data_IF_029071451439
#
_entry.id   IF_029071451439
#
_cell.length_a   1.000
_cell.length_b   1.000
_cell.length_c   1.000
_cell.angle_alpha   90.00
_cell.angle_beta   90.00
_cell.angle_gamma   90.00
#
_symmetry.space_group_name_H-M   'P 1'
#
loop_
_entity.id
_entity.type
_entity.pdbx_description
1 polymer ?
#
# COMPACT_ATOMS: atom_id res chain seq x y z
N UNK A 1 24.31 4.13 -23.93
CA UNK A 1 23.09 4.68 -24.40
C UNK A 1 21.82 4.48 -23.95
N UNK A 2 21.40 5.14 -22.53
CA UNK A 2 20.38 4.58 -21.85
C UNK A 2 18.78 4.52 -22.78
N UNK A 3 18.50 3.52 -23.08
CA UNK A 3 17.16 3.24 -22.85
C UNK A 3 15.97 3.31 -21.89
N UNK A 4 15.55 4.10 -21.62
CA UNK A 4 14.71 4.58 -20.58
C UNK A 4 13.38 3.64 -21.36
N UNK A 5 13.34 2.35 -21.15
CA UNK A 5 11.62 1.60 -21.40
C UNK A 5 11.18 2.48 -20.36
N UNK A 6 9.35 2.37 -20.70
CA UNK A 6 8.73 3.00 -20.21
C UNK A 6 8.20 2.28 -18.80
N UNK A 7 8.10 2.50 -17.65
CA UNK A 7 7.45 2.31 -16.00
C UNK A 7 6.37 1.85 -16.31
N UNK A 8 5.67 1.69 -17.32
CA UNK A 8 4.11 1.42 -17.03
C UNK A 8 3.57 0.29 -17.51
N UNK A 9 4.88 -0.58 -18.30
CA UNK A 9 4.59 -1.78 -18.86
C UNK A 9 4.59 -2.59 -17.54
N UNK A 10 3.99 -2.63 -16.66
CA UNK A 10 4.93 -3.60 -15.49
C UNK A 10 3.11 -3.90 -14.72
N UNK A 11 2.03 -3.37 -14.39
CA UNK A 11 1.35 -4.06 -13.88
C UNK A 11 0.96 -5.31 -13.98
N UNK A 12 1.32 -5.92 -12.50
CA UNK A 12 1.34 -7.55 -12.94
C UNK A 12 -0.14 -7.57 -13.25
N UNK A 13 -0.02 -9.48 -14.01
CA UNK A 13 -1.33 -9.57 -14.78
C UNK A 13 -2.12 -10.08 -13.14
N UNK A 14 -1.91 -10.46 -12.03
CA UNK A 14 -2.85 -10.59 -10.91
C UNK A 14 -3.30 -9.32 -10.05
N UNK A 15 -2.98 -7.81 -10.54
CA UNK A 15 -3.29 -6.55 -9.85
C UNK A 15 -4.64 -6.56 -10.80
N UNK A 16 -4.64 -6.74 -12.47
CA UNK A 16 -5.46 -6.71 -13.25
C UNK A 16 -6.92 -7.12 -13.14
N UNK A 17 -7.06 -8.64 -12.82
CA UNK A 17 -8.26 -9.06 -12.00
C UNK A 17 -8.88 -8.47 -10.83
N UNK A 18 -8.13 -7.52 -10.09
CA UNK A 18 -8.10 -7.17 -8.85
C UNK A 18 -9.82 -6.46 -8.98
N UNK A 19 -10.42 -6.26 -8.37
CA UNK A 19 -11.54 -4.99 -8.66
C UNK A 19 -11.09 -3.75 -8.07
N UNK A 20 -11.85 -2.09 -8.47
CA UNK A 20 -11.58 -1.17 -7.98
C UNK A 20 -12.54 -1.19 -6.62
N UNK A 21 -11.94 -0.94 -5.56
CA UNK A 21 -12.69 -0.63 -4.41
C UNK A 21 -12.99 0.84 -3.91
N UNK A 22 -13.62 1.72 -3.36
CA UNK A 22 -13.86 3.07 -2.54
C UNK A 22 -13.44 3.04 -1.32
N UNK A 23 -12.54 3.85 -0.77
CA UNK A 23 -12.00 3.57 0.17
C UNK A 23 -11.53 4.94 0.66
N UNK A 24 -11.81 5.15 2.01
CA UNK A 24 -11.52 6.21 2.98
C UNK A 24 -10.37 6.48 3.27
N UNK A 25 -9.53 7.55 2.87
CA UNK A 25 -8.06 7.05 3.86
C UNK A 25 -7.82 8.60 4.41
N UNK A 26 -8.15 8.54 5.64
CA UNK A 26 -8.42 10.51 6.19
C UNK A 26 -9.65 10.57 6.03
N UNK A 27 -9.50 11.55 5.47
CA UNK A 27 -10.35 12.92 4.58
C UNK A 27 -10.65 13.10 3.21
N UNK A 28 -9.76 11.66 2.95
CA UNK A 28 -9.02 11.35 1.10
C UNK A 28 -10.15 10.80 0.57
N UNK A 29 -11.03 10.39 -0.46
CA UNK A 29 -11.54 9.17 -0.85
C UNK A 29 -10.90 8.71 -1.95
N UNK A 30 -10.79 7.36 -2.18
CA UNK A 30 -9.75 6.65 -3.25
C UNK A 30 -10.53 5.81 -4.15
N UNK A 31 -10.40 5.46 -5.03
CA UNK A 31 -10.38 3.96 -5.53
C UNK A 31 -9.04 3.09 -5.39
N UNK A 32 -9.20 2.30 -4.64
CA UNK A 32 -7.63 1.26 -4.53
C UNK A 32 -8.22 -0.01 -5.06
N UNK A 33 -6.84 -0.71 -5.36
CA UNK A 33 -6.90 -1.87 -6.25
C UNK A 33 -5.45 -2.09 -6.07
N UNK A 34 -5.25 -3.55 -5.32
CA UNK A 34 -4.40 -4.28 -4.68
C UNK A 34 -4.41 -5.59 -4.82
N UNK A 35 -3.28 -6.13 -5.10
CA UNK A 35 -3.03 -7.67 -5.26
C UNK A 35 -2.00 -8.15 -3.51
N UNK A 36 -2.40 -8.84 -2.89
CA UNK A 36 -1.06 -9.56 -2.08
C UNK A 36 -1.09 -10.88 -1.94
N UNK A 37 -0.12 -11.04 -2.54
CA UNK A 37 0.90 -12.72 -1.96
C UNK A 37 1.11 -13.03 -0.66
N UNK A 38 2.41 -14.18 -1.09
CA UNK A 38 2.98 -14.51 0.66
C UNK A 38 3.70 -13.54 1.22
N UNK A 39 4.84 -12.56 0.28
CA UNK A 39 5.50 -12.14 1.21
C UNK A 39 5.78 -10.26 0.09
N UNK A 40 4.64 -10.05 -0.79
CA UNK A 40 4.48 -9.34 -1.74
C UNK A 40 3.33 -8.41 -1.79
N UNK A 41 3.42 -7.37 -2.68
CA UNK A 41 2.49 -6.87 -2.70
C UNK A 41 2.49 -5.64 -3.87
N UNK A 42 1.00 -5.48 -5.06
CA UNK A 42 1.08 -4.30 -5.57
C UNK A 42 0.09 -3.45 -5.43
N UNK A 43 -0.06 -2.65 -5.51
CA UNK A 43 -1.41 -1.71 -5.25
C UNK A 43 -1.58 -0.41 -6.04
N UNK A 44 -2.23 0.08 -6.71
CA UNK A 44 -3.13 1.47 -7.40
C UNK A 44 -3.90 2.25 -6.62
N UNK A 45 -3.61 3.19 -6.19
CA UNK A 45 -4.65 4.35 -5.85
C UNK A 45 -5.38 5.33 -7.09
N UNK A 46 -6.00 5.69 -7.35
CA UNK A 46 -6.60 6.79 -7.79
C UNK A 46 -8.16 7.81 -7.07
N UNK A 47 -7.42 9.09 -7.23
CA UNK A 47 -8.83 9.93 -6.83
C UNK A 47 -9.30 10.81 -7.99
N UNK A 48 -9.47 10.12 -9.40
CA UNK A 48 -10.14 10.06 -10.25
C UNK A 48 -9.74 10.90 -11.23
N UNK A 49 -8.36 11.59 -10.42
CA UNK A 49 -7.78 12.70 -10.95
C UNK A 49 -6.19 12.43 -11.68
N UNK A 50 -5.54 11.55 -10.89
CA UNK A 50 -4.07 11.10 -10.96
C UNK A 50 -4.39 9.34 -10.57
N UNK A 51 -3.81 8.79 -10.83
CA UNK A 51 -2.95 7.49 -10.51
C UNK A 51 -2.13 7.14 -9.78
N UNK A 52 -1.96 6.72 -8.55
CA UNK A 52 -0.43 6.40 -8.24
C UNK A 52 -0.63 4.87 -7.86
N UNK A 53 0.78 4.32 -7.82
CA UNK A 53 0.92 2.57 -7.64
C UNK A 53 2.11 2.68 -7.10
N UNK A 54 2.14 1.55 -6.26
CA UNK A 54 3.27 1.00 -5.51
C UNK A 54 3.65 -0.45 -5.96
N UNK A 55 4.70 -1.19 -5.85
CA UNK A 55 5.17 -2.45 -6.08
C UNK A 55 5.92 -2.64 -4.52
N UNK A 56 5.99 -3.70 -4.04
CA UNK A 56 6.75 -4.00 -2.92
C UNK A 56 7.19 -5.94 -3.30
N UNK A 57 8.65 -6.11 -3.05
CA UNK A 57 8.97 -7.80 -2.70
C UNK A 57 9.73 -7.68 -1.27
N UNK A 58 9.27 -8.68 -1.00
CA UNK A 58 9.85 -9.26 0.30
C UNK A 58 11.27 -8.62 1.10
N UNK A 59 12.04 -8.23 0.02
CA UNK A 59 13.06 -7.24 0.46
C UNK A 59 13.07 -6.00 0.83
N UNK A 60 11.71 -5.24 -0.19
CA UNK A 60 11.64 -4.24 0.33
C UNK A 60 10.64 -4.07 1.39
N UNK A 61 9.73 -5.20 1.46
CA UNK A 61 9.03 -5.39 3.22
C UNK A 61 9.97 -5.58 4.25
N UNK A 62 10.77 -6.32 4.30
CA UNK A 62 11.68 -6.37 5.40
C UNK A 62 12.61 -5.22 5.44
N UNK A 63 13.18 -3.94 4.84
CA UNK A 63 14.05 -2.99 4.91
C UNK A 63 13.05 -2.16 5.02
N UNK A 64 11.77 -1.78 4.85
CA UNK A 64 11.09 -0.66 5.39
C UNK A 64 10.72 -1.24 6.85
N UNK A 65 9.74 -2.36 7.20
CA UNK A 65 9.28 -2.61 8.30
C UNK A 65 10.48 -2.73 9.33
N UNK A 66 11.99 -3.08 8.90
CA UNK A 66 13.18 -2.59 9.74
C UNK A 66 13.22 -1.22 10.10
N UNK A 67 13.06 -0.16 9.18
CA UNK A 67 13.43 1.41 9.10
C UNK A 67 12.20 1.88 9.98
N UNK A 68 10.50 1.30 9.69
CA UNK A 68 10.05 2.05 10.42
C UNK A 68 9.09 1.37 12.26
N UNK A 69 9.90 0.30 12.08
CA UNK A 69 9.56 -0.74 13.36
C UNK A 69 10.54 -1.04 13.90
N UNK A 70 11.48 -0.44 14.47
CA UNK A 70 12.69 -0.26 15.27
C UNK A 70 12.54 -1.44 16.24
N UNK A 71 11.06 -1.43 17.37
CA UNK A 71 11.29 -2.10 18.40
C UNK A 71 10.32 -3.61 18.29
N UNK A 72 10.16 -3.83 17.00
CA UNK A 72 9.27 -4.65 16.48
C UNK A 72 10.59 -6.01 16.11
N UNK A 73 10.75 -7.23 16.19
CA UNK A 73 11.74 -8.04 15.75
C UNK A 73 10.46 -9.44 15.29
N UNK A 74 9.67 -8.74 14.42
CA UNK A 74 9.15 -10.07 13.71
C UNK A 74 9.46 -10.49 12.55
N UNK A 75 9.90 -12.14 12.32
CA UNK A 75 9.87 -12.51 10.62
C UNK A 75 9.13 -11.91 10.03
N UNK A 76 9.37 -11.48 8.62
CA UNK A 76 8.82 -10.95 7.04
C UNK A 76 7.37 -11.08 7.22
N UNK A 77 7.12 -13.14 7.00
CA UNK A 77 6.19 -13.28 6.80
C UNK A 77 5.06 -13.07 8.09
N UNK A 78 5.26 -12.64 9.44
CA UNK A 78 4.70 -12.44 10.17
C UNK A 78 3.96 -11.56 10.18
N UNK A 79 5.05 -10.12 10.15
CA UNK A 79 5.12 -8.75 9.40
C UNK A 79 4.23 -8.65 8.71
N UNK A 80 4.28 -9.28 7.52
CA UNK A 80 3.17 -9.03 6.62
C UNK A 80 1.84 -9.54 6.25
N UNK A 81 1.86 -10.89 7.06
CA UNK A 81 0.30 -11.05 7.58
C UNK A 81 -0.66 -10.43 8.16
N UNK A 82 0.41 -9.59 9.21
CA UNK A 82 -0.31 -8.65 10.18
C UNK A 82 -0.29 -7.18 9.11
N UNK A 83 0.44 -7.00 8.32
CA UNK A 83 0.18 -6.06 7.02
C UNK A 83 -1.38 -6.34 6.53
N UNK A 84 -1.35 -7.39 6.33
CA UNK A 84 -2.63 -7.86 5.31
C UNK A 84 -3.83 -7.90 6.29
N UNK A 85 -3.91 -8.38 7.45
CA UNK A 85 -4.88 -8.24 8.13
C UNK A 85 -5.55 -7.07 8.49
N UNK A 86 -4.34 -5.79 8.74
CA UNK A 86 -4.57 -4.80 8.85
C UNK A 86 -5.27 -3.90 7.68
N UNK A 87 -4.86 -4.09 6.26
CA UNK A 87 -5.32 -3.89 5.00
C UNK A 87 -6.50 -4.49 4.61
N UNK A 88 -7.30 -5.41 5.21
CA UNK A 88 -8.59 -6.40 5.03
C UNK A 88 -9.44 -5.55 5.00
N UNK A 89 -9.87 -4.52 5.70
CA UNK A 89 -11.02 -3.94 5.67
C UNK A 89 -11.13 -2.73 4.65
N UNK A 90 -9.80 -2.25 4.04
CA UNK A 90 -9.72 -1.05 2.89
C UNK A 90 -9.78 -2.40 1.85
N UNK A 91 -9.69 -3.43 1.49
CA UNK A 91 -9.78 -4.57 0.85
C UNK A 91 -10.68 -5.23 -0.04
N UNK A 92 -11.98 -5.33 1.32
CA UNK A 92 -13.06 -6.12 1.34
C UNK A 92 -14.33 -5.15 0.79
N UNK A 93 -13.92 -3.61 0.45
CA UNK A 93 -14.72 -2.67 -0.23
C UNK A 93 -15.97 -2.62 0.74
N UNK A 94 -16.31 -3.00 2.20
CA UNK A 94 -16.91 -2.10 3.09
C UNK A 94 -16.73 -1.33 3.61
N UNK A 95 -15.26 -0.03 3.12
CA UNK A 95 -14.61 1.01 3.40
C UNK A 95 -15.42 2.70 2.68
N UNK A 96 -16.57 3.15 3.13
CA UNK A 96 -17.55 4.11 3.20
C UNK A 96 -16.89 4.91 4.67
N UNK A 97 -16.74 3.91 5.48
CA UNK A 97 -16.52 4.73 6.45
C UNK A 97 -14.77 4.87 6.82
N UNK A 98 -14.57 5.88 7.49
CA UNK A 98 -13.18 6.33 7.65
C UNK A 98 -12.63 5.02 8.46
N UNK A 99 -11.32 4.69 8.25
CA UNK A 99 -10.74 3.57 9.07
C UNK A 99 -9.65 4.47 9.79
N UNK A 100 -10.00 4.09 11.42
CA UNK A 100 -9.41 4.48 11.92
C UNK A 100 -7.16 3.82 12.03
N UNK A 101 -6.56 4.75 11.84
CA UNK A 101 -5.23 4.10 12.17
C UNK A 101 -4.39 4.58 10.48
N UNK A 102 -5.23 5.22 9.52
CA UNK A 102 -4.72 5.48 8.32
C UNK A 102 -4.95 7.07 7.92
N UNK A 103 -3.72 7.38 7.23
CA UNK A 103 -3.86 8.86 7.21
C UNK A 103 -3.38 9.06 5.71
N UNK A 104 -3.70 9.64 4.67
CA UNK A 104 -2.91 9.79 3.05
C UNK A 104 -2.80 11.33 3.29
N UNK A 105 -1.14 11.86 2.34
CA UNK A 105 -0.94 12.63 2.40
C UNK A 105 -0.15 12.60 1.12
N UNK A 106 -0.55 13.90 -0.27
CA UNK A 106 0.12 13.83 -1.47
C UNK A 106 1.26 15.12 -1.37
N UNK A 107 1.82 14.66 -2.01
CA UNK A 107 3.34 15.31 -2.34
C UNK A 107 3.69 15.46 -3.60
N UNK A 108 3.59 16.52 -4.34
CA UNK A 108 3.68 16.48 -6.05
C UNK A 108 3.32 14.94 -6.85
N UNK A 109 4.50 14.31 -7.08
CA UNK A 109 4.10 13.06 -8.01
C UNK A 109 3.82 11.94 -7.17
N UNK A 110 3.93 11.82 -5.65
CA UNK A 110 3.58 11.14 -4.79
C UNK A 110 2.25 11.13 -4.32
N UNK A 111 1.98 10.17 -3.42
CA UNK A 111 0.80 9.87 -2.49
C UNK A 111 1.46 8.94 -1.45
N UNK A 112 1.42 9.22 -0.39
CA UNK A 112 2.08 8.74 1.19
C UNK A 112 0.32 8.35 1.88
N UNK A 113 0.25 7.11 2.19
CA UNK A 113 -0.01 6.58 2.59
C UNK A 113 0.61 5.54 3.81
N UNK A 114 -0.18 6.68 5.04
CA UNK A 114 0.68 5.96 6.38
C UNK A 114 -0.95 4.88 7.46
N UNK A 115 -0.29 3.95 7.56
CA UNK A 115 -0.85 3.33 9.11
C UNK A 115 -0.04 2.79 9.84
N UNK A 116 -1.30 2.93 11.13
CA UNK A 116 -1.17 2.92 12.33
C UNK A 116 -1.51 1.83 12.84
N UNK A 117 -1.13 0.82 13.53
CA UNK A 117 -2.15 -0.70 13.76
C UNK A 117 -1.18 -0.51 15.48
N UNK A 118 -1.61 -2.05 16.01
CA UNK A 118 -1.14 -2.52 17.19
C UNK A 118 -0.64 -3.86 16.88
N UNK A 119 0.65 -4.71 16.98
CA UNK A 119 1.10 -6.20 17.07
C UNK A 119 0.82 -6.63 17.95
N UNK A 120 0.20 -7.26 19.08
CA UNK A 120 0.20 -8.16 19.85
C UNK A 120 0.64 -6.90 21.51
N UNK A 121 0.24 -5.91 21.64
CA UNK A 121 0.80 -4.65 22.44
C UNK A 121 2.07 -3.47 21.75
N UNK A 122 2.45 -4.29 20.38
CA UNK A 122 3.41 -3.45 20.21
C UNK A 122 2.88 -2.78 18.85
N UNK A 123 3.41 -1.18 18.97
CA UNK A 123 3.01 -0.43 18.23
C UNK A 123 3.57 -0.88 16.51
N UNK A 124 2.38 -0.81 15.58
CA UNK A 124 3.02 -1.18 14.29
C UNK A 124 2.89 -0.03 13.45
N UNK A 125 3.87 0.01 12.44
CA UNK A 125 3.70 1.14 11.61
C UNK A 125 3.99 0.80 10.01
N UNK A 126 2.89 1.14 8.93
CA UNK A 126 3.71 0.88 7.66
C UNK A 126 3.07 2.61 7.31
N UNK A 127 3.96 2.45 5.95
CA UNK A 127 3.90 3.74 5.05
C UNK A 127 4.05 2.86 3.52
N UNK A 128 2.57 3.49 2.90
CA UNK A 128 2.91 3.07 1.21
C UNK A 128 3.46 4.73 0.78
N UNK A 129 4.47 4.16 -0.59
CA UNK A 129 4.94 5.22 -0.96
C UNK A 129 4.59 5.24 -2.64
N UNK A 130 3.72 5.80 -2.82
CA UNK A 130 3.00 5.43 -4.23
C UNK A 130 3.93 6.18 -5.05
N UNK A 131 4.07 6.28 -6.52
CA UNK A 131 4.22 7.10 -7.11
C UNK A 131 3.43 7.29 -8.63
N UNK A 132 3.24 8.03 -8.97
CA UNK A 132 2.55 8.69 -10.22
C UNK A 132 2.88 7.63 -10.79
N UNK A 133 1.54 7.14 -11.71
CA UNK A 133 2.03 6.80 -13.17
C UNK A 133 1.65 7.58 -13.90
N UNK A 134 2.84 7.07 -14.75
CA UNK A 134 2.81 8.32 -16.18
C UNK A 134 1.59 7.93 -16.95
N UNK A 135 1.04 9.25 -17.28
CA UNK A 135 0.14 9.50 -18.40
C UNK A 135 0.23 9.07 -19.66
#
# INVERSE_FOLDING_TARGET
MSHTMSRAEGISDDLLPQPWVSVCVGDAAFLLKACFREASYTLMLSDLDSVWWEEMTSDNIRQRSQELNKRLKAPVPAFFRHLRDVMEPMLSGTGRERLSGFTSRRLHNQLHIQVRSELSGVPFYWAFHCSEAPI
#
